data_IF_154108618982
#
_entry.id   IF_154108618982
#
_cell.length_a   1.000
_cell.length_b   1.000
_cell.length_c   1.000
_cell.angle_alpha   90.00
_cell.angle_beta   90.00
_cell.angle_gamma   90.00
#
_symmetry.space_group_name_H-M   'P 1'
#
loop_
_entity.id
_entity.type
_entity.pdbx_description
1 polymer ?
#
# COMPACT_ATOMS: atom_id res chain seq x y z
N UNK A 1 7.92 16.17 1.92
CA UNK A 1 7.23 16.17 1.12
C UNK A 1 5.91 15.38 1.99
N UNK A 2 4.91 16.29 2.55
CA UNK A 2 3.73 15.27 3.74
C UNK A 2 3.26 14.75 2.13
N UNK A 3 2.91 13.36 2.14
CA UNK A 3 2.24 12.33 1.64
C UNK A 3 1.22 12.62 1.87
N UNK A 4 -0.35 12.45 1.25
CA UNK A 4 -1.37 12.37 1.01
C UNK A 4 -2.01 11.31 1.65
N UNK A 5 -1.47 9.93 1.04
CA UNK A 5 -1.31 8.59 1.87
C UNK A 5 -0.20 8.06 2.11
N UNK A 6 -0.43 7.41 2.99
CA UNK A 6 0.25 6.44 3.69
C UNK A 6 1.72 7.61 4.12
N UNK A 7 2.78 6.65 4.46
CA UNK A 7 4.16 6.85 5.25
C UNK A 7 5.39 6.22 4.74
N UNK A 8 6.14 6.76 4.29
CA UNK A 8 7.48 5.80 4.00
C UNK A 8 7.77 5.77 5.00
N UNK A 9 8.88 4.49 5.58
CA UNK A 9 9.20 3.91 6.68
C UNK A 9 10.64 3.28 5.72
N UNK A 10 11.56 3.67 6.35
CA UNK A 10 13.21 3.64 6.13
C UNK A 10 13.11 1.95 6.83
N UNK A 11 14.37 1.07 6.19
CA UNK A 11 14.29 -0.09 6.16
C UNK A 11 15.03 -0.96 7.86
N UNK A 12 15.72 0.10 8.22
CA UNK A 12 16.47 0.31 9.33
C UNK A 12 15.37 0.92 10.10
N UNK A 13 13.94 1.02 10.29
CA UNK A 13 13.43 1.84 11.14
C UNK A 13 12.43 0.10 12.02
N UNK A 14 12.56 0.33 13.61
CA UNK A 14 12.01 -0.69 14.26
C UNK A 14 10.61 -0.70 14.27
N UNK A 15 10.09 0.05 13.68
CA UNK A 15 8.80 -0.23 13.55
C UNK A 15 8.21 -1.03 12.56
N UNK A 16 7.32 -2.05 13.30
CA UNK A 16 7.12 -3.19 12.74
C UNK A 16 7.73 -4.56 11.95
N UNK A 17 8.58 -5.11 12.88
CA UNK A 17 9.67 -5.86 12.91
C UNK A 17 8.52 -7.05 12.72
N UNK A 18 7.56 -7.75 12.87
CA UNK A 18 6.77 -9.10 12.38
C UNK A 18 5.59 -8.33 11.29
N UNK A 19 5.84 -9.09 10.14
CA UNK A 19 5.08 -9.17 9.13
C UNK A 19 5.14 -10.23 8.50
N UNK A 20 4.39 -10.60 7.45
CA UNK A 20 3.52 -11.59 6.51
C UNK A 20 3.59 -11.29 5.05
N UNK A 21 4.48 -11.65 4.34
CA UNK A 21 4.49 -11.59 2.91
C UNK A 21 3.25 -12.05 2.32
N UNK A 22 1.87 -11.08 1.83
CA UNK A 22 0.27 -12.40 1.67
C UNK A 22 0.74 -11.79 -0.30
N UNK A 23 0.93 -11.19 -0.66
CA UNK A 23 0.91 -11.09 -2.64
C UNK A 23 2.62 -10.49 -2.81
N UNK A 24 2.28 -10.56 -4.37
CA UNK A 24 3.73 -9.86 -4.81
C UNK A 24 3.33 -9.09 -5.99
N UNK A 25 3.99 -7.43 -6.41
CA UNK A 25 3.54 -6.83 -7.83
C UNK A 25 4.56 -6.34 -8.13
N UNK A 26 4.10 -6.17 -9.63
CA UNK A 26 5.25 -5.45 -10.67
C UNK A 26 5.01 -3.89 -11.36
N UNK A 27 5.41 -2.96 -11.06
CA UNK A 27 5.35 -1.95 -12.14
C UNK A 27 6.77 -1.68 -12.95
N UNK A 28 6.36 -2.33 -14.29
CA UNK A 28 7.35 -1.73 -15.35
C UNK A 28 8.43 -2.67 -14.87
N UNK A 29 9.62 -2.64 -14.63
CA UNK A 29 11.25 -3.23 -14.02
C UNK A 29 11.21 -3.69 -12.27
N UNK A 30 10.30 -2.95 -12.11
CA UNK A 30 10.35 -2.98 -10.94
C UNK A 30 9.26 -3.98 -9.68
N UNK A 31 10.24 -4.76 -8.99
CA UNK A 31 8.84 -5.77 -7.93
C UNK A 31 8.39 -5.45 -6.40
N UNK A 32 7.90 -5.71 -6.56
CA UNK A 32 6.95 -5.27 -4.71
C UNK A 32 6.70 -6.62 -4.05
N UNK A 33 6.97 -6.47 -2.96
CA UNK A 33 5.48 -7.84 -2.05
C UNK A 33 4.65 -6.71 -1.02
N UNK A 34 3.85 -6.73 -0.97
CA UNK A 34 2.58 -6.67 -0.53
C UNK A 34 2.80 -7.24 0.98
N UNK A 35 2.89 -6.81 2.13
CA UNK A 35 2.97 -7.46 3.32
C UNK A 35 1.84 -6.86 4.37
N UNK A 36 1.64 -7.46 5.08
CA UNK A 36 0.76 -7.42 6.81
C UNK A 36 1.24 -7.27 8.32
N UNK A 37 1.64 -6.46 8.72
CA UNK A 37 1.92 -6.73 10.10
C UNK A 37 0.78 -7.45 10.99
N UNK A 38 1.48 -7.27 11.67
CA UNK A 38 0.98 -8.22 13.49
C UNK A 38 -0.24 -7.68 13.79
N UNK A 39 -0.07 -6.29 13.32
CA UNK A 39 -1.35 -4.66 13.51
C UNK A 39 -2.04 -4.88 12.72
N UNK A 40 -2.18 -5.65 12.05
CA UNK A 40 -2.70 -5.56 10.61
C UNK A 40 -3.08 -4.09 9.90
N UNK A 41 -1.68 -3.67 9.80
CA UNK A 41 -1.45 -2.65 8.97
C UNK A 41 -0.71 -3.15 7.63
N UNK A 42 -1.11 -2.99 6.05
CA UNK A 42 -0.92 -3.32 5.01
C UNK A 42 0.34 -1.90 4.52
N UNK A 43 0.73 -2.69 3.75
CA UNK A 43 2.32 -1.94 3.35
C UNK A 43 2.88 -2.98 1.93
N UNK A 44 3.48 -1.86 1.20
CA UNK A 44 4.26 -2.52 -0.04
C UNK A 44 5.66 -1.92 0.33
N UNK A 45 6.31 -3.38 0.17
CA UNK A 45 7.56 -2.51 0.20
C UNK A 45 8.74 -3.39 -1.14
N UNK A 46 9.35 -2.14 -1.62
CA UNK A 46 10.27 -2.20 -3.06
C UNK A 46 11.10 -3.39 -2.33
N UNK A 47 11.29 -3.75 -3.47
CA UNK A 47 12.30 -5.20 -2.80
C UNK A 47 13.96 -4.93 -3.50
N UNK A 48 13.81 -3.74 -4.57
CA UNK A 48 15.13 -3.15 -4.97
C UNK A 48 15.49 -2.18 -4.03
N UNK A 49 14.54 -1.75 -2.70
CA UNK A 49 15.62 -0.60 -2.23
C UNK A 49 15.19 -0.81 -0.35
N UNK A 50 14.33 -2.11 -0.11
CA UNK A 50 14.00 -2.35 1.08
C UNK A 50 12.53 -1.28 1.73
N UNK A 51 12.76 -0.16 1.05
CA UNK A 51 11.74 1.06 1.68
C UNK A 51 10.40 0.27 1.70
N UNK A 52 9.54 0.58 2.57
CA UNK A 52 8.34 0.36 2.71
C UNK A 52 7.19 1.38 3.37
N UNK A 53 5.85 1.35 2.15
CA UNK A 53 4.76 1.82 2.46
C UNK A 53 4.16 1.47 2.99
N UNK A 54 3.94 2.35 4.02
CA UNK A 54 2.80 1.81 5.14
C UNK A 54 1.30 2.58 5.33
N UNK A 55 0.22 1.87 4.58
CA UNK A 55 -0.91 2.53 4.29
C UNK A 55 -2.12 2.34 5.53
N UNK A 56 -2.67 3.09 5.81
CA UNK A 56 -3.97 3.35 6.78
C UNK A 56 -5.10 2.68 6.21
N UNK A 57 -5.99 2.24 6.70
CA UNK A 57 -7.18 1.23 5.80
C UNK A 57 -8.02 2.45 5.38
N UNK A 58 -8.26 3.78 6.08
CA UNK A 58 -8.70 5.05 5.56
C UNK A 58 -7.78 5.74 3.92
N UNK A 59 -6.62 5.16 4.05
CA UNK A 59 -5.77 5.14 2.91
C UNK A 59 -6.32 4.66 1.92
N UNK A 60 -6.55 3.42 1.81
CA UNK A 60 -7.14 2.39 0.58
C UNK A 60 -8.67 2.79 0.68
N UNK A 61 -9.52 2.88 1.25
CA UNK A 61 -10.90 3.15 1.18
C UNK A 61 -10.78 4.44 0.20
N UNK A 62 -9.68 5.84 0.70
CA UNK A 62 -9.80 6.93 -0.02
C UNK A 62 -9.39 6.58 -1.55
N UNK A 63 -8.24 5.89 -1.79
CA UNK A 63 -7.55 5.33 -2.78
C UNK A 63 -8.93 4.69 -3.97
N UNK A 64 -9.49 3.82 -2.96
CA UNK A 64 -10.68 3.26 -3.85
C UNK A 64 -12.00 3.98 -3.93
N UNK A 65 -12.32 5.05 -3.63
CA UNK A 65 -13.19 6.05 -3.72
C UNK A 65 -12.65 6.87 -4.87
N UNK A 66 -11.47 7.52 -5.19
CA UNK A 66 -10.58 7.83 -5.79
C UNK A 66 -10.40 7.22 -7.24
N UNK A 67 -10.76 5.68 -7.43
CA UNK A 67 -10.35 4.71 -8.51
C UNK A 67 -12.00 4.72 -8.77
N UNK A 68 -12.62 5.21 -7.99
CA UNK A 68 -14.53 5.14 -8.61
C UNK A 68 -15.48 4.37 -8.11
N UNK A 69 -14.80 3.50 -7.21
CA UNK A 69 -15.27 2.29 -6.58
C UNK A 69 -16.63 2.45 -6.16
N UNK A 70 -17.32 3.81 -6.26
CA UNK A 70 -18.59 4.41 -5.73
C UNK A 70 -19.47 4.90 -6.83
N UNK A 71 -18.55 5.15 -8.36
CA UNK A 71 -19.34 5.68 -9.54
C UNK A 71 -19.70 4.47 -9.69
N UNK A 72 -21.62 4.93 -9.92
CA UNK A 72 -22.34 3.77 -10.41
C UNK A 72 -22.35 3.93 -12.64
N UNK A 73 -22.31 2.62 -12.86
CA UNK A 73 -22.45 2.30 -14.35
C UNK A 73 -23.69 3.07 -14.71
N UNK A 74 -23.78 4.43 -14.23
CA UNK A 74 -25.09 5.23 -15.19
C UNK A 74 -24.41 5.63 -16.82
N UNK A 75 -24.26 5.06 -17.57
CA UNK A 75 -24.84 5.12 -18.89
C UNK A 75 -24.98 3.74 -19.70
N UNK A 76 -25.76 3.18 -20.48
CA UNK A 76 -26.55 4.10 -21.67
C UNK A 76 -27.76 3.29 -21.40
N UNK A 77 -29.17 4.09 -21.64
CA UNK A 77 -30.46 4.34 -22.29
C UNK A 77 -30.68 3.56 -23.64
#
# INVERSE_FOLDING_TARGET
MDNKFGKIIDPNHLLLPFRKQVATGKVGSMEYTMEISVGCEPMVVSKATGKRFVLTWQDIVELAVMAGIDESEESEK
#
